data_IF_896351866655
#
_entry.id   IF_896351866655
#
_cell.length_a   1.000
_cell.length_b   1.000
_cell.length_c   1.000
_cell.angle_alpha   90.00
_cell.angle_beta   90.00
_cell.angle_gamma   90.00
#
_symmetry.space_group_name_H-M   'P 1'
#
loop_
_entity.id
_entity.type
_entity.pdbx_description
1 polymer ?
#
# COMPACT_ATOMS: atom_id res chain seq x y z
N UNK A 1 -82.29 -16.00 24.15
CA UNK A 1 -81.17 -16.53 23.28
C UNK A 1 -80.39 -15.04 23.06
N UNK A 2 -79.65 -14.88 23.51
CA UNK A 2 -78.32 -13.78 23.42
C UNK A 2 -77.24 -14.32 22.49
N UNK A 3 -77.14 -14.17 20.90
CA UNK A 3 -76.30 -14.34 20.37
C UNK A 3 -74.73 -13.88 20.85
N UNK A 4 -73.80 -14.00 20.75
CA UNK A 4 -72.56 -13.38 21.30
C UNK A 4 -71.94 -13.49 19.60
N UNK A 5 -71.74 -12.23 19.05
CA UNK A 5 -70.75 -12.16 17.92
C UNK A 5 -69.21 -11.61 18.53
N UNK A 6 -68.69 -13.14 18.09
CA UNK A 6 -67.29 -13.01 18.54
C UNK A 6 -66.58 -11.60 17.16
N UNK A 7 -66.53 -10.51 17.60
CA UNK A 7 -65.46 -9.76 17.39
C UNK A 7 -64.07 -10.01 16.39
N UNK A 8 -64.00 -10.34 15.63
CA UNK A 8 -62.65 -10.71 15.52
C UNK A 8 -62.26 -9.66 14.94
N UNK A 9 -60.77 -9.28 15.51
CA UNK A 9 -60.42 -8.09 15.37
C UNK A 9 -59.18 -8.58 13.69
N UNK A 10 -60.19 -7.66 13.04
CA UNK A 10 -59.82 -7.58 11.66
C UNK A 10 -59.09 -6.26 11.64
N UNK A 11 -57.71 -6.30 11.08
CA UNK A 11 -56.77 -4.97 10.88
C UNK A 11 -57.63 -4.49 9.80
N UNK A 12 -58.19 -3.21 10.25
CA UNK A 12 -58.85 -2.34 9.58
C UNK A 12 -57.80 -1.91 8.06
N UNK A 13 -58.60 -1.81 7.21
CA UNK A 13 -57.60 -1.67 5.62
C UNK A 13 -57.19 0.01 6.38
N UNK A 14 -57.52 0.89 7.23
CA UNK A 14 -57.04 2.10 7.36
C UNK A 14 -56.08 2.19 8.38
N UNK A 15 -55.27 1.15 9.05
CA UNK A 15 -54.81 0.92 10.31
C UNK A 15 -53.23 0.31 9.25
N UNK A 16 -54.03 -0.63 8.87
CA UNK A 16 -52.84 -2.09 7.63
C UNK A 16 -51.92 -0.08 6.47
N UNK A 17 -52.83 0.19 6.23
CA UNK A 17 -52.35 1.44 5.14
C UNK A 17 -51.24 2.36 5.84
N UNK A 18 -51.78 2.96 7.19
CA UNK A 18 -50.96 3.29 8.16
C UNK A 18 -49.58 2.98 8.72
N UNK A 19 -49.48 1.91 9.01
CA UNK A 19 -48.85 0.62 8.83
C UNK A 19 -47.73 0.31 7.91
N UNK A 20 -48.29 0.47 6.37
CA UNK A 20 -47.07 0.56 5.50
C UNK A 20 -46.61 1.90 5.32
N UNK A 21 -47.29 2.55 5.46
CA UNK A 21 -46.80 4.15 5.19
C UNK A 21 -46.24 4.85 5.78
N UNK A 22 -45.85 4.26 7.74
CA UNK A 22 -44.82 4.62 8.34
C UNK A 22 -43.70 3.69 8.81
N UNK A 23 -44.22 2.21 8.51
CA UNK A 23 -43.11 0.90 8.47
C UNK A 23 -42.25 0.96 7.44
N UNK A 24 -43.08 1.13 6.40
CA UNK A 24 -41.97 0.91 5.18
C UNK A 24 -40.56 1.62 5.13
N UNK A 25 -41.06 3.32 5.45
CA UNK A 25 -39.86 4.39 5.25
C UNK A 25 -39.05 4.20 6.26
N UNK A 26 -39.51 3.27 7.66
CA UNK A 26 -38.82 3.07 8.65
C UNK A 26 -37.92 2.14 8.63
N UNK A 27 -38.06 1.11 7.61
CA UNK A 27 -37.37 0.34 7.36
C UNK A 27 -36.16 0.60 6.65
N UNK A 28 -36.76 1.38 5.43
CA UNK A 28 -35.65 1.89 4.34
C UNK A 28 -34.75 2.93 4.78
N UNK A 29 -34.91 3.49 5.62
CA UNK A 29 -34.35 4.73 6.39
C UNK A 29 -33.70 3.97 7.69
N UNK A 30 -33.89 2.85 8.37
CA UNK A 30 -32.66 1.95 8.79
C UNK A 30 -31.87 1.48 8.21
N UNK A 31 -32.50 0.83 6.84
CA UNK A 31 -31.35 0.24 5.97
C UNK A 31 -30.09 1.05 5.65
N UNK A 32 -30.54 2.30 5.04
CA UNK A 32 -29.52 3.79 4.72
C UNK A 32 -29.01 3.82 5.91
N UNK A 33 -29.24 3.95 6.63
CA UNK A 33 -28.21 4.81 8.25
C UNK A 33 -27.87 3.30 8.51
N UNK A 34 -27.60 2.51 8.31
CA UNK A 34 -27.01 0.95 8.70
C UNK A 34 -25.42 0.98 7.73
N UNK A 35 -26.14 1.07 6.66
CA UNK A 35 -25.34 1.05 5.33
C UNK A 35 -24.41 2.52 5.21
N UNK A 36 -24.29 3.60 5.56
CA UNK A 36 -24.25 4.67 5.60
C UNK A 36 -22.82 4.70 6.59
N UNK A 37 -23.18 4.10 7.82
CA UNK A 37 -22.78 4.31 9.16
C UNK A 37 -21.41 3.54 9.12
N UNK A 38 -22.18 1.75 8.67
CA UNK A 38 -20.69 1.23 8.25
C UNK A 38 -19.76 1.30 7.36
N UNK A 39 -20.01 2.36 6.18
CA UNK A 39 -19.51 3.21 5.27
C UNK A 39 -18.52 3.63 5.55
N UNK A 40 -19.49 4.74 6.48
CA UNK A 40 -18.53 5.88 7.48
C UNK A 40 -17.84 5.57 8.45
N UNK A 41 -18.05 4.04 9.42
CA UNK A 41 -17.70 3.79 10.97
C UNK A 41 -16.75 2.52 10.47
N UNK A 42 -16.99 1.73 9.77
CA UNK A 42 -16.74 0.35 9.22
C UNK A 42 -15.45 0.05 9.58
N UNK A 43 -14.32 -0.50 10.35
CA UNK A 43 -13.24 -0.51 10.12
C UNK A 43 -12.72 -1.49 8.91
N UNK A 44 -12.32 -0.63 8.16
CA UNK A 44 -11.35 -0.80 7.11
C UNK A 44 -9.98 -2.06 7.74
N UNK A 45 -10.18 -3.67 7.09
CA UNK A 45 -9.43 -4.37 7.22
C UNK A 45 -8.29 -3.90 6.55
N UNK A 46 -7.23 -3.09 6.73
CA UNK A 46 -5.93 -2.45 5.88
C UNK A 46 -5.19 -3.67 6.07
N UNK A 47 -3.93 -4.42 4.98
CA UNK A 47 -3.33 -5.42 5.10
C UNK A 47 -2.18 -4.91 6.09
N UNK A 48 -1.86 -5.37 7.34
CA UNK A 48 -1.43 -4.49 8.50
C UNK A 48 0.37 -4.96 8.12
N UNK A 49 0.91 -4.89 7.16
CA UNK A 49 2.27 -5.20 6.88
C UNK A 49 2.58 -4.05 6.17
N UNK A 50 3.49 -2.85 6.40
CA UNK A 50 3.57 -1.66 5.40
C UNK A 50 5.33 -2.27 5.57
N UNK A 51 5.05 -4.09 5.32
CA UNK A 51 6.20 -4.81 4.64
C UNK A 51 5.58 -5.51 3.62
N UNK A 52 6.25 -4.99 2.22
CA UNK A 52 6.03 -5.70 1.13
C UNK A 52 7.08 -7.06 1.12
N UNK A 53 7.08 -8.47 0.37
CA UNK A 53 7.86 -9.65 -0.37
C UNK A 53 8.51 -9.11 -1.25
N UNK A 54 9.82 -9.19 -1.33
CA UNK A 54 10.66 -8.61 -2.50
C UNK A 54 11.35 -9.69 -2.56
N UNK A 55 10.94 -11.08 -1.97
CA UNK A 55 11.53 -12.34 -2.86
C UNK A 55 12.61 -12.86 -2.15
N UNK A 56 13.57 -13.96 -2.31
CA UNK A 56 14.70 -14.61 -1.91
C UNK A 56 15.80 -13.88 -2.68
N UNK A 57 16.80 -13.94 -1.35
CA UNK A 57 18.38 -13.02 -1.76
C UNK A 57 19.30 -14.04 -1.94
N UNK A 58 19.34 -15.05 -1.82
CA UNK A 58 20.31 -16.29 -2.24
C UNK A 58 20.85 -16.35 -3.27
N UNK A 59 20.09 -16.19 -4.51
CA UNK A 59 20.68 -15.81 -5.88
C UNK A 59 21.72 -14.65 -5.86
N UNK A 60 20.83 -13.90 -5.31
CA UNK A 60 21.85 -12.80 -5.36
C UNK A 60 23.16 -12.26 -5.26
N UNK A 61 24.64 -11.72 -6.60
CA UNK A 61 25.24 -12.29 -6.38
C UNK A 61 25.86 -10.49 -5.64
N UNK A 62 26.90 -11.18 -4.44
CA UNK A 62 27.26 -9.82 -3.45
C UNK A 62 28.76 -8.45 -4.50
N UNK A 63 27.97 -7.63 -4.19
CA UNK A 63 28.99 -6.45 -4.31
C UNK A 63 28.08 -6.07 -5.64
N UNK A 64 27.38 -6.58 -6.81
CA UNK A 64 26.67 -6.36 -8.10
C UNK A 64 24.68 -5.73 -7.48
N UNK A 65 24.53 -4.60 -8.09
CA UNK A 65 23.21 -3.91 -7.16
C UNK A 65 22.03 -5.51 -8.39
N UNK A 66 21.23 -5.56 -7.81
CA UNK A 66 20.15 -6.48 -8.47
C UNK A 66 18.75 -5.17 -8.33
N UNK A 67 17.86 -5.27 -9.57
CA UNK A 67 16.50 -5.17 -9.76
C UNK A 67 15.92 -5.85 -9.36
N UNK A 68 15.12 -5.86 -8.56
CA UNK A 68 13.96 -6.79 -7.77
C UNK A 68 12.61 -5.98 -8.40
N UNK A 69 11.84 -6.81 -8.63
CA UNK A 69 10.20 -6.07 -8.78
C UNK A 69 9.24 -6.73 -7.70
N UNK A 70 8.51 -5.96 -7.21
CA UNK A 70 7.51 -6.64 -6.22
C UNK A 70 6.27 -6.15 -6.28
N UNK A 71 5.47 -6.69 -5.56
CA UNK A 71 3.87 -5.70 -5.28
C UNK A 71 4.03 -5.39 -4.37
N UNK A 72 3.46 -3.85 -4.07
CA UNK A 72 3.47 -3.14 -2.91
C UNK A 72 1.91 -2.88 -2.89
N UNK A 73 1.21 -2.96 -1.63
CA UNK A 73 0.13 -2.84 -1.12
C UNK A 73 -0.06 -1.27 -0.90
N UNK A 74 -0.82 -0.76 -1.86
CA UNK A 74 -0.98 0.91 -1.72
C UNK A 74 -2.36 1.08 -1.35
N UNK A 75 -2.76 1.65 -0.48
CA UNK A 75 -4.22 1.58 -0.13
C UNK A 75 -4.83 3.28 -0.64
N UNK A 76 -5.82 2.79 -1.18
CA UNK A 76 -6.61 4.46 -2.14
C UNK A 76 -7.66 4.44 -1.36
N UNK A 77 -8.28 5.06 -0.52
CA UNK A 77 -9.65 5.35 0.17
C UNK A 77 -10.08 3.60 0.61
N UNK A 78 -10.58 3.16 -0.19
CA UNK A 78 -11.55 1.93 0.38
C UNK A 78 -10.81 0.83 -0.25
N UNK A 79 -9.74 1.07 -1.14
CA UNK A 79 -9.58 0.09 -2.18
C UNK A 79 -7.89 -0.20 -1.68
N UNK A 80 -7.81 -1.57 -1.28
CA UNK A 80 -6.38 -2.11 -1.63
C UNK A 80 -6.17 -2.70 -3.07
N UNK A 81 -4.85 -2.08 -3.93
CA UNK A 81 -4.27 -2.44 -4.73
C UNK A 81 -2.72 -3.08 -4.47
N UNK A 82 -2.51 -3.92 -5.10
CA UNK A 82 -1.49 -4.42 -5.45
C UNK A 82 -0.67 -3.45 -6.65
N UNK A 83 0.32 -2.61 -6.05
CA UNK A 83 1.00 -1.82 -7.35
C UNK A 83 2.48 -2.61 -7.59
N UNK A 84 2.97 -3.14 -8.66
CA UNK A 84 4.45 -3.04 -8.73
C UNK A 84 4.95 -2.33 -8.89
N UNK A 85 6.10 -2.54 -7.59
CA UNK A 85 7.23 -1.71 -8.07
C UNK A 85 8.20 -1.98 -7.96
N UNK A 86 9.68 -1.78 -8.40
CA UNK A 86 11.10 -2.02 -8.13
C UNK A 86 11.85 -1.33 -6.96
N UNK A 87 12.98 -1.95 -6.65
CA UNK A 87 13.91 -1.67 -6.08
C UNK A 87 15.25 -2.25 -6.33
N UNK A 88 16.35 -1.51 -6.12
CA UNK A 88 17.56 -1.66 -6.55
C UNK A 88 18.29 -2.45 -4.80
N UNK A 89 18.66 -3.68 -5.04
CA UNK A 89 19.08 -4.24 -4.28
C UNK A 89 20.57 -4.58 -4.07
N UNK A 90 21.14 -4.38 -2.98
CA UNK A 90 22.57 -4.33 -2.91
C UNK A 90 23.01 -5.25 -1.42
N UNK A 91 24.13 -6.00 -1.72
CA UNK A 91 24.40 -6.80 -1.04
C UNK A 91 26.40 -6.48 -0.57
N UNK A 92 26.19 -6.13 0.71
CA UNK A 92 27.60 -5.65 0.90
C UNK A 92 28.36 -7.17 1.65
N UNK A 93 29.65 -6.86 1.21
CA UNK A 93 30.95 -7.96 1.72
C UNK A 93 30.44 -8.65 3.26
N UNK A 94 29.72 -7.80 4.15
CA UNK A 94 29.33 -8.22 5.33
C UNK A 94 28.15 -8.72 5.57
N UNK A 95 27.47 -9.10 4.30
CA UNK A 95 26.13 -10.16 4.19
C UNK A 95 24.89 -8.58 4.70
N UNK A 96 25.29 -6.96 4.45
CA UNK A 96 24.54 -6.02 5.10
C UNK A 96 23.54 -6.14 3.54
N UNK A 97 21.99 -6.43 3.71
CA UNK A 97 21.42 -6.16 2.50
C UNK A 97 21.08 -4.63 2.74
N UNK A 98 20.87 -3.34 0.91
CA UNK A 98 20.34 -2.47 0.81
C UNK A 98 19.86 -2.59 -0.52
N UNK A 99 18.62 -1.59 0.33
CA UNK A 99 17.20 -1.88 -1.01
C UNK A 99 17.36 0.06 -1.25
N UNK A 100 17.79 0.38 -2.69
CA UNK A 100 17.29 1.78 -2.96
C UNK A 100 16.13 1.58 -4.01
N UNK A 101 15.52 3.06 -3.29
CA UNK A 101 14.12 3.23 -4.34
C UNK A 101 15.16 3.78 -5.76
N UNK A 102 14.48 3.39 -7.00
CA UNK A 102 14.32 3.36 -8.33
C UNK A 102 14.25 4.99 -8.59
N UNK A 103 14.45 6.01 -7.99
CA UNK A 103 14.00 7.30 -8.10
C UNK A 103 15.20 8.41 -8.02
N UNK A 104 15.41 8.98 -8.66
CA UNK A 104 17.01 9.71 -9.06
C UNK A 104 16.47 11.12 -7.88
N UNK A 105 17.29 11.43 -6.71
CA UNK A 105 16.98 12.45 -5.78
C UNK A 105 16.65 13.95 -6.29
N UNK A 106 17.31 14.29 -7.44
CA UNK A 106 16.99 15.26 -8.10
C UNK A 106 15.67 15.78 -8.74
N UNK A 107 14.80 15.02 -9.48
CA UNK A 107 13.96 15.80 -10.35
C UNK A 107 13.15 14.13 -10.24
N UNK A 108 13.26 13.12 -9.47
CA UNK A 108 12.23 11.96 -9.85
C UNK A 108 12.64 10.64 -10.83
N UNK A 109 13.89 11.62 -11.70
CA UNK A 109 14.05 10.60 -12.98
C UNK A 109 14.26 8.62 -12.57
N UNK A 110 13.36 7.55 -13.26
CA UNK A 110 14.44 6.79 -12.84
C UNK A 110 15.85 6.34 -13.06
N UNK A 111 16.82 5.86 -12.64
CA UNK A 111 18.19 6.13 -12.65
C UNK A 111 18.81 4.34 -12.95
N UNK A 112 19.93 4.03 -13.89
CA UNK A 112 20.34 2.22 -13.83
C UNK A 112 21.44 2.46 -12.97
N UNK A 113 22.12 1.03 -13.03
CA UNK A 113 23.42 0.78 -12.64
C UNK A 113 24.28 0.79 -13.90
N UNK A 114 25.61 1.33 -14.04
CA UNK A 114 26.54 0.90 -14.91
C UNK A 114 27.60 0.12 -14.72
N UNK A 115 27.82 -0.66 -15.44
CA UNK A 115 29.02 -1.66 -14.88
C UNK A 115 30.32 -1.21 -15.59
N UNK A 116 30.25 -0.38 -16.57
CA UNK A 116 31.48 0.65 -16.77
C UNK A 116 32.27 1.54 -15.95
N UNK A 117 31.13 2.17 -15.15
CA UNK A 117 31.45 3.47 -14.37
C UNK A 117 31.61 2.80 -12.42
N UNK A 118 30.72 1.31 -12.24
CA UNK A 118 30.79 0.77 -11.30
C UNK A 118 29.65 1.70 -10.64
N UNK A 119 28.53 2.29 -10.85
CA UNK A 119 27.98 3.39 -10.13
C UNK A 119 26.26 3.45 -10.90
N UNK A 120 25.66 4.00 -9.83
CA UNK A 120 24.20 4.43 -10.46
C UNK A 120 24.25 6.00 -11.19
N UNK A 121 23.64 5.66 -12.62
CA UNK A 121 23.45 6.90 -13.15
C UNK A 121 22.14 7.48 -13.90
N UNK A 122 21.51 8.17 -13.30
CA UNK A 122 20.40 8.62 -14.23
C UNK A 122 20.70 9.60 -15.53
N UNK A 123 20.14 8.97 -16.02
CA UNK A 123 20.05 9.47 -18.28
C UNK A 123 19.84 11.12 -18.20
N UNK A 124 18.98 11.55 -17.21
CA UNK A 124 17.80 12.62 -17.31
C UNK A 124 18.89 14.03 -17.25
N UNK A 125 19.85 13.75 -16.44
CA UNK A 125 20.77 14.84 -16.22
C UNK A 125 22.05 14.71 -15.42
N UNK A 126 22.50 13.36 -15.61
CA UNK A 126 23.61 13.29 -15.29
C UNK A 126 24.35 13.17 -14.05
N UNK A 127 23.27 12.87 -13.01
CA UNK A 127 23.59 12.32 -11.56
C UNK A 127 24.18 11.11 -11.53
N UNK A 128 25.40 11.00 -10.64
CA UNK A 128 25.91 9.54 -10.54
C UNK A 128 26.08 9.56 -9.25
N UNK A 129 25.66 8.50 -8.69
CA UNK A 129 25.91 7.58 -7.64
C UNK A 129 26.19 6.31 -7.14
N UNK A 130 27.09 6.45 -6.14
CA UNK A 130 27.94 5.30 -5.40
C UNK A 130 27.24 4.18 -5.60
N UNK A 131 27.87 2.50 -5.40
CA UNK A 131 26.73 1.40 -5.12
C UNK A 131 26.47 1.90 -3.67
N UNK A 132 26.75 1.99 -2.90
CA UNK A 132 26.32 3.41 -1.24
C UNK A 132 25.03 3.77 -1.33
N UNK A 133 24.69 4.32 -2.56
CA UNK A 133 24.12 5.38 -2.71
C UNK A 133 24.42 7.10 -3.00
N UNK A 134 25.68 6.97 -2.34
CA UNK A 134 26.27 8.26 -2.21
C UNK A 134 26.15 9.24 -3.80
N UNK A 135 26.16 10.63 -3.46
CA UNK A 135 26.08 11.62 -4.82
C UNK A 135 28.03 11.13 -5.19
N UNK A 136 28.28 10.93 -6.42
CA UNK A 136 29.32 11.22 -6.39
C UNK A 136 29.08 12.70 -7.12
N UNK A 137 28.34 12.85 -8.15
CA UNK A 137 28.49 14.41 -9.23
C UNK A 137 27.59 14.24 -9.69
N UNK A 138 26.76 15.60 -10.60
CA UNK A 138 25.75 15.99 -11.51
C UNK A 138 24.89 16.54 -10.37
N UNK A 139 23.42 17.40 -10.41
CA UNK A 139 22.46 18.12 -9.65
C UNK A 139 21.72 17.77 -8.94
N UNK A 140 21.91 16.16 -8.28
CA UNK A 140 21.96 16.15 -7.06
C UNK A 140 22.39 16.25 -5.91
N UNK A 141 21.73 16.87 -5.15
CA UNK A 141 22.51 16.89 -3.89
C UNK A 141 22.22 16.26 -2.37
N UNK A 142 21.10 15.05 -2.94
CA UNK A 142 21.35 14.10 -1.53
C UNK A 142 21.25 12.47 -1.93
N UNK A 143 21.70 12.06 -1.31
CA UNK A 143 21.59 10.24 -1.33
C UNK A 143 20.59 9.96 -1.74
N UNK A 144 20.76 8.32 -2.31
CA UNK A 144 19.78 7.58 -3.05
C UNK A 144 18.83 7.38 -1.84
N UNK A 145 17.21 7.66 -1.76
CA UNK A 145 16.42 7.00 -0.96
C UNK A 145 16.67 5.94 -0.76
N UNK A 146 16.01 4.86 0.85
CA UNK A 146 16.23 4.05 1.10
C UNK A 146 14.91 2.99 1.51
N UNK A 147 14.69 1.85 0.73
CA UNK A 147 13.48 1.00 1.95
C UNK A 147 14.29 0.71 3.33
N UNK A 148 13.60 0.54 4.34
CA UNK A 148 13.70 -0.25 5.05
C UNK A 148 13.61 -1.60 5.08
N UNK A 149 14.53 -2.47 5.31
CA UNK A 149 14.99 -4.22 5.04
C UNK A 149 14.77 -5.00 6.06
N UNK A 150 14.20 -5.24 5.93
CA UNK A 150 14.46 -6.79 6.93
C UNK A 150 14.53 -8.01 6.54
N UNK A 151 15.44 -8.83 6.95
CA UNK A 151 15.57 -10.35 6.26
C UNK A 151 15.47 -11.46 7.27
N UNK A 152 14.84 -12.32 6.86
CA UNK A 152 14.08 -13.01 7.80
C UNK A 152 14.85 -14.63 6.75
N UNK A 153 15.38 -15.27 7.48
CA UNK A 153 16.26 -16.33 6.25
C UNK A 153 16.62 -16.56 4.98
N UNK A 154 16.22 -16.41 4.52
CA UNK A 154 16.41 -16.18 3.34
C UNK A 154 15.60 -15.41 2.49
N UNK A 155 14.38 -14.76 2.82
CA UNK A 155 13.76 -13.95 1.96
C UNK A 155 13.78 -12.30 2.61
N UNK A 156 13.99 -11.50 1.62
CA UNK A 156 13.95 -10.23 2.10
C UNK A 156 12.86 -9.53 1.89
N UNK A 157 12.16 -8.96 3.23
CA UNK A 157 11.09 -7.65 3.64
C UNK A 157 11.28 -6.24 3.01
N UNK A 158 10.69 -5.35 2.59
CA UNK A 158 10.66 -3.83 2.21
C UNK A 158 9.91 -3.28 2.52
N UNK A 159 10.27 -2.38 3.72
CA UNK A 159 8.98 -1.50 4.39
C UNK A 159 8.94 0.26 4.02
N UNK A 160 8.49 0.91 4.73
CA UNK A 160 8.33 1.82 4.34
C UNK A 160 9.99 2.91 3.82
N UNK A 161 9.81 3.90 3.04
CA UNK A 161 10.95 4.65 2.56
C UNK A 161 11.36 5.61 3.40
N UNK A 162 13.07 5.52 4.02
CA UNK A 162 13.84 6.58 4.64
C UNK A 162 14.16 7.05 3.47
N UNK A 163 13.82 8.38 4.25
CA UNK A 163 14.53 9.85 3.40
C UNK A 163 16.01 10.05 3.58
N UNK A 164 16.45 10.50 2.62
CA UNK A 164 18.26 10.36 2.76
C UNK A 164 18.31 11.99 3.34
N UNK A 165 17.59 12.39 3.32
CA UNK A 165 17.51 14.31 4.21
C UNK A 165 18.12 14.48 5.44
N UNK A 166 18.02 13.01 6.26
CA UNK A 166 18.21 13.10 8.00
C UNK A 166 19.13 12.60 8.32
N UNK A 167 20.09 11.97 7.54
CA UNK A 167 21.19 11.37 8.70
C UNK A 167 22.57 11.90 8.36
#
# INVERSE_FOLDING_TARGET
MRTTETHTDKLDRRDLMKRAIYGIPLLIGGTITACVGNYLFGKQKVPASGWSDAGDISGLQRGKPHQIRFDKAVVDGWTVRAQESSAWVVIDDKQKVTAFVPVCTHLGCAYGWRQDKRAFVCPCHGSVFSLQGDVITGPANRALDRFETKVEGNRLWLGSVTTSEGA
#
